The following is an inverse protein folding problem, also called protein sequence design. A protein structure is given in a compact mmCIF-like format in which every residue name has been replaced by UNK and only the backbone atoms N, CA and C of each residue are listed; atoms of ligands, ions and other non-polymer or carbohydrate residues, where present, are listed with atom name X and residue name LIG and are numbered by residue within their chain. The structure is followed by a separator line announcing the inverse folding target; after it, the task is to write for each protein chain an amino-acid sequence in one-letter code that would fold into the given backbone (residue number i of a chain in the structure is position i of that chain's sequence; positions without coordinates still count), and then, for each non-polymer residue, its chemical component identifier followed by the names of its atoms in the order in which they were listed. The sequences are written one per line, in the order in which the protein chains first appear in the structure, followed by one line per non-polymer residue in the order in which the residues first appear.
data_IF_709840620727
#
_entry.id   IF_709840620727
#
_cell.length_a   1.000
_cell.length_b   1.000
_cell.length_c   1.000
_cell.angle_alpha   90.00
_cell.angle_beta   90.00
_cell.angle_gamma   90.00
#
_symmetry.space_group_name_H-M   'P 1'
#
loop_
_entity.id
_entity.type
_entity.pdbx_description
1 polymer ?
#
# COMPACT_ATOMS: atom_id res chain seq x y z
N UNK A 1 -12.18 12.24 -13.72
CA UNK A 1 -12.31 10.92 -14.61
C UNK A 1 -10.71 10.47 -13.96
N UNK A 2 -11.17 9.43 -13.52
CA UNK A 2 -9.90 8.44 -13.33
C UNK A 2 -9.86 7.12 -14.29
N UNK A 3 -8.05 7.12 -14.33
CA UNK A 3 -8.10 6.46 -15.79
C UNK A 3 -6.53 5.13 -14.79
N UNK A 4 -6.77 4.00 -15.21
CA UNK A 4 -5.66 2.89 -14.85
C UNK A 4 -4.98 2.50 -15.72
N UNK A 5 -3.61 2.62 -15.84
CA UNK A 5 -2.95 2.00 -16.96
C UNK A 5 -1.81 1.32 -16.81
N UNK A 6 -1.68 0.40 -17.66
CA UNK A 6 -0.64 -0.65 -16.99
C UNK A 6 0.56 -0.97 -18.22
N UNK A 7 1.55 -0.64 -17.47
CA UNK A 7 2.51 -0.55 -18.48
C UNK A 7 3.92 -1.31 -18.20
N UNK A 8 4.77 -1.77 -18.75
CA UNK A 8 6.23 -2.53 -18.41
C UNK A 8 6.66 -1.31 -17.66
N UNK A 9 7.39 -1.82 -16.27
CA UNK A 9 7.80 -0.87 -15.70
C UNK A 9 9.48 -0.22 -16.59
N UNK A 10 9.80 -0.94 -17.85
CA UNK A 10 11.13 -0.32 -18.36
C UNK A 10 10.76 1.27 -19.01
N UNK A 11 9.12 0.80 -19.62
CA UNK A 11 8.75 2.21 -20.12
C UNK A 11 8.07 3.12 -19.03
N UNK A 12 7.51 2.94 -18.28
CA UNK A 12 6.99 3.38 -17.12
C UNK A 12 7.84 4.98 -16.84
N UNK A 13 9.12 4.77 -16.19
CA UNK A 13 9.97 5.93 -16.33
C UNK A 13 9.82 7.06 -17.09
N UNK A 14 9.67 6.56 -18.72
CA UNK A 14 9.59 7.44 -19.88
C UNK A 14 8.31 8.08 -20.15
N UNK A 15 6.90 6.85 -19.61
CA UNK A 15 5.61 7.52 -19.47
C UNK A 15 5.43 8.75 -18.67
N UNK A 16 5.74 8.37 -17.52
CA UNK A 16 5.72 9.64 -16.58
C UNK A 16 6.36 11.05 -16.61
N UNK A 17 7.43 10.53 -17.05
CA UNK A 17 8.00 11.99 -18.11
C UNK A 17 7.46 12.16 -18.53
N UNK A 18 6.64 12.17 -19.63
CA UNK A 18 5.60 12.90 -20.65
C UNK A 18 4.66 12.98 -20.23
N UNK A 19 3.93 12.21 -18.93
CA UNK A 19 2.74 12.91 -18.24
C UNK A 19 3.02 14.19 -17.32
N UNK A 20 3.99 14.51 -16.73
CA UNK A 20 4.37 15.43 -15.95
C UNK A 20 4.92 16.44 -16.70
N UNK A 21 4.80 16.61 -18.06
CA UNK A 21 4.54 17.70 -19.29
C UNK A 21 3.45 18.76 -19.16
N UNK A 22 2.45 17.36 -19.09
CA UNK A 22 1.34 17.41 -19.26
C UNK A 22 0.50 18.00 -17.92
N UNK A 23 0.53 19.96 -17.75
CA UNK A 23 0.20 20.76 -16.60
C UNK A 23 -1.49 20.05 -16.06
N UNK A 24 -2.31 19.37 -16.71
CA UNK A 24 -3.69 18.94 -16.56
C UNK A 24 -3.65 18.00 -16.02
N UNK A 25 -2.74 17.02 -16.15
CA UNK A 25 -2.46 15.26 -15.34
C UNK A 25 -1.97 15.70 -14.29
N UNK A 26 -2.68 15.03 -13.37
CA UNK A 26 -2.47 14.43 -11.57
C UNK A 26 -1.74 13.12 -11.65
N UNK A 27 -0.30 13.13 -11.44
CA UNK A 27 0.35 11.68 -11.93
C UNK A 27 0.80 11.16 -10.29
N UNK A 28 0.26 10.19 -10.50
CA UNK A 28 0.27 9.42 -9.01
C UNK A 28 1.21 8.25 -9.08
N UNK A 29 2.31 7.73 -8.58
CA UNK A 29 2.83 6.54 -8.72
C UNK A 29 2.23 5.72 -7.19
N UNK A 30 1.38 4.66 -8.52
CA UNK A 30 1.18 3.73 -7.55
C UNK A 30 2.30 2.76 -7.38
N UNK A 31 3.08 2.79 -6.46
CA UNK A 31 4.46 1.77 -5.80
C UNK A 31 3.54 0.72 -5.45
N UNK A 32 3.62 -0.84 -6.01
CA UNK A 32 3.36 -1.99 -5.37
C UNK A 32 4.10 -1.98 -3.84
N UNK A 33 5.07 -1.75 -3.62
CA UNK A 33 5.44 -1.48 -1.96
C UNK A 33 4.43 -0.86 -1.21
N UNK A 34 3.98 0.20 -1.57
CA UNK A 34 2.92 1.27 -1.00
C UNK A 34 1.48 0.40 -0.37
N UNK A 35 1.50 -0.55 -1.63
CA UNK A 35 -0.04 -1.36 -1.69
C UNK A 35 0.21 -2.55 -0.66
N UNK A 36 1.59 -3.36 -0.98
CA UNK A 36 1.83 -4.23 0.09
C UNK A 36 1.80 -4.28 1.46
N UNK A 37 2.62 -2.60 2.20
CA UNK A 37 2.77 -1.39 3.15
C UNK A 37 1.47 -1.58 3.71
N UNK A 38 0.06 -1.09 3.08
CA UNK A 38 -1.08 -0.78 3.17
C UNK A 38 -2.04 -1.52 3.31
N UNK A 39 -1.92 -3.04 2.44
CA UNK A 39 -2.62 -4.12 3.01
C UNK A 39 -1.74 -4.71 4.42
N UNK A 40 -0.75 -4.49 4.35
CA UNK A 40 0.30 -5.55 5.58
C UNK A 40 -0.66 -4.03 6.72
N UNK A 41 -0.93 -3.53 6.89
CA UNK A 41 -1.19 -2.22 7.94
C UNK A 41 -2.69 -2.39 8.23
N UNK A 42 -3.25 -2.87 6.85
CA UNK A 42 -5.39 -3.04 7.43
C UNK A 42 -5.01 -4.57 7.97
N UNK A 43 -4.30 -5.45 7.41
CA UNK A 43 -4.21 -6.65 8.35
C UNK A 43 -3.56 -6.62 9.90
N UNK A 44 -2.53 -6.07 10.11
CA UNK A 44 -2.51 -5.60 11.53
C UNK A 44 -3.59 -4.87 12.34
N UNK A 45 -4.38 -3.68 11.53
CA UNK A 45 -5.75 -3.11 11.96
C UNK A 45 -6.40 -4.02 12.26
N UNK A 46 -7.02 -5.06 11.37
CA UNK A 46 -8.18 -5.96 11.97
C UNK A 46 -7.53 -6.63 12.59
N UNK A 47 -6.65 -7.38 13.08
CA UNK A 47 -5.84 -7.87 14.09
C UNK A 47 -6.31 -7.16 15.46
N UNK A 48 -5.95 -6.22 15.59
CA UNK A 48 -6.31 -5.10 16.70
C UNK A 48 -7.66 -4.69 16.75
N UNK A 49 -8.31 -5.00 16.29
CA UNK A 49 -9.88 -4.88 16.38
C UNK A 49 -9.96 -5.92 16.56
N UNK A 50 -10.12 -7.45 16.19
CA UNK A 50 -10.21 -8.68 16.66
C UNK A 50 -10.08 -8.76 17.62
N UNK A 51 -8.81 -8.73 18.45
CA UNK A 51 -8.30 -8.81 19.73
C UNK A 51 -9.65 -7.60 20.77
N UNK A 52 -9.56 -6.22 20.34
CA UNK A 52 -10.57 -5.58 21.06
C UNK A 52 -11.92 -5.82 21.34
N UNK A 53 -12.23 -6.76 19.99
CA UNK A 53 -13.74 -7.43 20.03
C UNK A 53 -13.84 -8.74 20.96
N UNK A 54 -12.84 -9.37 21.30
CA UNK A 54 -12.78 -10.11 22.46
C UNK A 54 -12.74 -11.39 21.95
N UNK A 55 -12.60 -11.41 20.09
CA UNK A 55 -12.44 -12.66 19.40
C UNK A 55 -11.54 -13.73 19.01
N UNK A 56 -10.44 -13.17 19.57
CA UNK A 56 -9.01 -13.59 19.66
C UNK A 56 -7.97 -12.88 21.06
N UNK A 57 -7.47 -14.04 21.66
CA UNK A 57 -6.44 -13.73 22.91
C UNK A 57 -5.43 -12.92 22.25
N UNK A 58 -5.54 -11.65 22.33
CA UNK A 58 -4.28 -11.01 22.11
C UNK A 58 -2.76 -11.67 22.47
N UNK A 59 -2.12 -12.17 22.01
CA UNK A 59 -0.68 -12.15 22.57
C UNK A 59 0.01 -11.04 22.22
N UNK A 60 1.26 -10.70 23.42
CA UNK A 60 1.66 -9.74 23.79
C UNK A 60 2.23 -8.59 22.83
N UNK A 61 2.59 -7.82 22.68
CA UNK A 61 3.05 -7.04 21.34
C UNK A 61 4.90 -7.34 21.17
N UNK A 62 5.44 -7.40 22.49
CA UNK A 62 6.75 -7.58 22.70
C UNK A 62 6.64 -8.74 21.74
N UNK A 63 6.18 -10.18 21.59
CA UNK A 63 6.55 -11.58 21.40
C UNK A 63 6.54 -11.29 19.61
N UNK A 64 5.59 -10.15 19.09
CA UNK A 64 5.13 -10.33 17.80
C UNK A 64 6.39 -9.32 17.25
N UNK A 65 6.89 -8.64 18.14
CA UNK A 65 8.03 -7.54 17.45
C UNK A 65 9.23 -8.39 17.75
N UNK A 66 9.27 -9.28 18.29
CA UNK A 66 10.51 -10.44 18.33
C UNK A 66 10.45 -11.17 17.11
N UNK A 67 9.27 -11.29 16.40
CA UNK A 67 9.51 -12.66 15.24
C UNK A 67 9.67 -12.03 14.01
N UNK A 68 10.02 -10.38 13.49
CA UNK A 68 9.92 -9.44 12.56
C UNK A 68 11.71 -9.45 13.00
#
# INVERSE_FOLDING_TARGET
MKLLVEIPDEKAKSFLEMLKKLTYVKTEKLNRKDEEFYEGLKEAVKEVNLIKEGKKKGKPLFEFLNEL
#
